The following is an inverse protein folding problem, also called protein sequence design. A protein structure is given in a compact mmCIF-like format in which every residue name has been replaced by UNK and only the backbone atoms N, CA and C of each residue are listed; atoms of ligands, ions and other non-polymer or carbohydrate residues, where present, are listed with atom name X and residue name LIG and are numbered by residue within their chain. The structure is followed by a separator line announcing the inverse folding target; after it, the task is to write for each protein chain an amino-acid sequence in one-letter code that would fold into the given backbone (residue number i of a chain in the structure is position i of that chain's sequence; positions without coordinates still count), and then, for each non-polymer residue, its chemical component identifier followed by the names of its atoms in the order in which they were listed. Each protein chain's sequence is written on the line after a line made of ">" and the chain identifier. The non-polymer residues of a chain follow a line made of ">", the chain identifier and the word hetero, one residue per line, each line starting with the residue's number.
data_IF_742278217306
#
_entry.id   IF_742278217306
#
_cell.length_a   1.000
_cell.length_b   1.000
_cell.length_c   1.000
_cell.angle_alpha   90.00
_cell.angle_beta   90.00
_cell.angle_gamma   90.00
#
_symmetry.space_group_name_H-M   'P 1'
#
loop_
_entity.id
_entity.type
_entity.pdbx_description
1 polymer ?
#
# COMPACT_ATOMS: atom_id res chain seq x y z
N UNK A 1 -23.31 25.38 -4.38
CA UNK A 1 -22.28 23.88 -5.09
C UNK A 1 -21.10 24.61 -3.91
N UNK A 2 -20.87 23.12 -2.88
CA UNK A 2 -19.59 23.52 -2.57
C UNK A 2 -18.67 22.52 -2.28
N UNK A 3 -17.17 22.99 -2.58
CA UNK A 3 -16.34 22.46 -3.38
C UNK A 3 -15.91 21.66 -1.98
N UNK A 4 -16.28 20.26 -1.55
CA UNK A 4 -16.19 19.07 -0.46
C UNK A 4 -14.81 19.08 -0.70
N UNK A 5 -13.87 19.52 -0.50
CA UNK A 5 -12.63 19.36 0.62
C UNK A 5 -12.48 18.64 2.27
N UNK A 6 -12.18 17.65 2.31
CA UNK A 6 -12.55 16.90 3.65
C UNK A 6 -11.05 17.49 4.32
N UNK A 7 -10.97 18.15 5.62
CA UNK A 7 -10.76 18.05 6.81
C UNK A 7 -9.14 18.55 6.59
N UNK A 8 -8.83 19.48 7.18
CA UNK A 8 -7.61 20.03 7.18
C UNK A 8 -6.08 19.39 7.59
N UNK A 9 -5.67 17.81 7.50
CA UNK A 9 -5.21 17.32 8.11
C UNK A 9 -4.19 16.82 7.46
N UNK A 10 -3.06 16.75 7.13
CA UNK A 10 -2.22 15.34 6.94
C UNK A 10 -2.38 13.88 7.40
N UNK A 11 -2.00 12.55 6.50
CA UNK A 11 -2.26 11.02 7.38
C UNK A 11 -1.08 11.78 8.82
N UNK A 12 -0.53 12.37 8.88
CA UNK A 12 0.89 12.53 10.10
C UNK A 12 0.24 13.69 11.23
N UNK A 13 -1.04 14.19 10.86
CA UNK A 13 -1.84 15.30 11.59
C UNK A 13 -1.19 16.44 11.69
N UNK A 14 -0.38 16.65 10.36
CA UNK A 14 0.33 18.02 10.59
C UNK A 14 -1.27 18.90 9.60
N UNK A 15 -0.95 20.17 10.15
CA UNK A 15 -2.10 21.21 9.17
C UNK A 15 -1.47 21.10 7.72
N UNK A 16 -2.90 20.97 7.00
CA UNK A 16 -2.44 20.94 5.21
C UNK A 16 -1.78 22.40 4.99
N UNK A 17 -2.24 23.28 5.75
CA UNK A 17 -1.16 24.74 6.16
C UNK A 17 -1.24 25.48 7.60
N UNK A 18 -0.59 25.52 7.68
CA UNK A 18 -0.64 26.59 8.74
C UNK A 18 -0.99 27.84 9.07
N UNK A 19 -1.72 28.52 10.17
CA UNK A 19 -2.14 29.95 9.85
C UNK A 19 -1.55 31.01 9.01
N UNK A 20 -1.55 31.29 7.99
CA UNK A 20 -0.87 31.47 7.14
C UNK A 20 -1.68 31.88 5.51
N UNK A 21 -1.05 32.56 4.41
CA UNK A 21 -2.35 32.68 3.07
C UNK A 21 -0.99 32.29 2.44
N UNK A 22 -1.99 31.00 1.44
CA UNK A 22 -0.98 30.44 0.30
C UNK A 22 -1.62 31.34 -0.98
N UNK A 23 -0.87 31.73 -1.45
CA UNK A 23 -0.80 32.65 -2.91
C UNK A 23 -0.71 31.71 -3.88
N UNK A 24 -2.11 30.63 -4.52
CA UNK A 24 -1.14 29.92 -5.98
C UNK A 24 -2.27 31.12 -6.94
N UNK A 25 -0.97 30.94 -7.94
CA UNK A 25 -1.23 31.83 -9.12
C UNK A 25 -1.33 30.15 -10.11
N UNK A 26 -1.94 30.40 -10.82
CA UNK A 26 -2.58 29.61 -12.04
C UNK A 26 -2.55 29.99 -13.31
N UNK A 27 -1.58 28.77 -14.19
CA UNK A 27 -0.88 29.94 -15.39
C UNK A 27 -2.70 29.73 -16.27
N UNK A 28 -2.35 30.01 -17.22
CA UNK A 28 -3.37 29.64 -18.33
C UNK A 28 -3.64 27.71 -18.77
N UNK A 29 -4.89 28.04 -18.70
CA UNK A 29 -5.78 26.30 -19.34
C UNK A 29 -4.52 25.69 -20.13
N UNK A 30 -4.32 24.00 -19.60
CA UNK A 30 -3.92 23.62 -20.56
C UNK A 30 -4.86 22.58 -21.08
N UNK A 31 -4.32 22.14 -22.27
CA UNK A 31 -5.44 20.84 -23.03
C UNK A 31 -5.54 19.79 -22.05
N UNK A 32 -6.40 18.97 -21.49
CA UNK A 32 -6.61 18.14 -20.57
C UNK A 32 -5.27 17.35 -20.56
N UNK A 33 -5.13 16.34 -22.19
CA UNK A 33 -3.79 15.90 -22.11
C UNK A 33 -2.63 16.10 -21.26
N UNK A 34 -2.34 17.47 -21.87
CA UNK A 34 -0.82 18.14 -21.50
C UNK A 34 -0.57 17.95 -19.98
N UNK A 35 -1.92 18.52 -19.30
CA UNK A 35 -2.37 18.21 -17.57
C UNK A 35 -2.20 17.27 -17.23
N UNK A 36 -2.23 15.90 -17.84
CA UNK A 36 -2.47 14.55 -17.30
C UNK A 36 -1.23 14.03 -17.39
N UNK A 37 -0.32 15.10 -18.34
CA UNK A 37 1.22 14.18 -18.71
C UNK A 37 2.32 14.80 -17.90
N UNK A 38 2.11 16.36 -17.55
CA UNK A 38 2.72 17.14 -16.23
C UNK A 38 2.21 16.75 -14.93
N UNK A 39 1.30 16.22 -14.37
CA UNK A 39 1.23 15.43 -13.29
C UNK A 39 1.48 14.34 -13.39
N UNK A 40 1.62 13.58 -14.30
CA UNK A 40 2.54 12.34 -14.18
C UNK A 40 3.94 12.69 -14.05
N UNK A 41 4.10 13.50 -15.09
CA UNK A 41 5.63 13.37 -14.62
C UNK A 41 6.37 13.97 -13.45
N UNK A 42 5.69 14.81 -12.70
CA UNK A 42 5.92 14.96 -11.69
C UNK A 42 5.27 14.04 -10.12
N UNK A 43 4.41 13.06 -10.03
CA UNK A 43 3.88 11.90 -9.79
C UNK A 43 5.45 11.34 -9.46
N UNK A 44 5.97 10.58 -10.74
CA UNK A 44 7.01 9.94 -11.18
C UNK A 44 8.17 10.44 -10.77
N UNK A 45 8.66 11.46 -10.67
CA UNK A 45 10.00 12.27 -9.78
C UNK A 45 9.36 12.35 -8.42
N UNK A 46 8.25 12.57 -7.95
CA UNK A 46 8.17 12.80 -6.14
C UNK A 46 8.06 11.13 -5.76
N UNK A 47 7.75 9.84 -6.87
CA UNK A 47 7.78 8.73 -6.05
C UNK A 47 9.76 8.32 -6.10
N UNK A 48 10.12 8.51 -7.50
CA UNK A 48 11.62 8.36 -7.75
C UNK A 48 12.30 8.88 -6.18
N UNK A 49 11.64 10.26 -5.91
CA UNK A 49 12.53 10.48 -4.46
C UNK A 49 12.10 10.44 -3.16
N UNK A 50 10.97 9.71 -2.83
CA UNK A 50 10.39 9.58 -1.60
C UNK A 50 9.29 8.09 -1.13
N UNK A 51 9.15 7.72 -2.38
CA UNK A 51 8.55 6.56 -2.60
C UNK A 51 8.79 5.44 -1.49
N UNK A 52 8.82 5.60 -0.65
CA UNK A 52 9.09 4.88 0.97
C UNK A 52 7.69 4.29 1.07
N UNK A 53 7.38 3.19 2.34
CA UNK A 53 6.04 2.67 2.44
C UNK A 53 5.29 3.75 3.72
N UNK A 54 6.28 4.76 4.07
CA UNK A 54 5.66 5.95 4.98
C UNK A 54 4.78 7.05 4.21
N UNK A 55 5.39 7.59 2.86
CA UNK A 55 5.28 7.70 1.89
C UNK A 55 3.77 7.71 1.28
N UNK A 56 3.37 6.13 1.17
CA UNK A 56 1.94 5.76 0.48
C UNK A 56 1.37 5.16 1.74
N UNK A 57 1.55 5.40 2.66
CA UNK A 57 0.82 5.08 3.85
C UNK A 57 -0.51 6.06 3.68
N UNK A 58 -0.34 7.15 3.44
CA UNK A 58 -1.54 8.34 3.18
C UNK A 58 -2.48 7.72 2.03
N UNK A 59 -2.11 7.17 1.02
CA UNK A 59 -2.68 7.08 -0.18
C UNK A 59 -3.46 5.70 -0.05
N UNK A 60 -2.99 4.75 0.97
CA UNK A 60 -3.63 3.10 1.34
C UNK A 60 -4.89 3.54 2.48
N UNK A 61 -4.68 4.83 3.06
CA UNK A 61 -5.81 4.62 3.94
C UNK A 61 -6.93 5.27 3.41
N UNK A 62 -6.48 5.94 2.45
CA UNK A 62 -7.76 7.03 1.70
C UNK A 62 -8.29 5.54 1.11
N UNK A 63 -7.86 4.70 0.38
CA UNK A 63 -8.41 3.08 -0.25
C UNK A 63 -9.44 2.84 0.16
N UNK A 64 -9.21 2.66 1.89
CA UNK A 64 -10.01 1.99 2.82
C UNK A 64 -11.76 2.95 3.44
N UNK A 65 -11.19 4.75 3.47
CA UNK A 65 -12.44 5.51 3.82
C UNK A 65 -13.64 5.27 3.04
N UNK A 66 -13.84 4.67 1.91
CA UNK A 66 -15.22 3.82 1.51
C UNK A 66 -15.57 2.82 1.78
N UNK A 67 -15.06 1.69 2.37
CA UNK A 67 -15.30 0.90 2.92
C UNK A 67 -15.68 0.37 4.22
N UNK A 68 -16.07 1.96 5.12
CA UNK A 68 -16.50 2.44 6.22
C UNK A 68 -15.47 2.36 7.33
N UNK A 69 -16.09 2.94 8.72
CA UNK A 69 -14.99 3.46 9.45
C UNK A 69 -14.47 2.76 10.02
N UNK A 70 -15.19 1.39 10.64
CA UNK A 70 -14.57 0.55 11.35
C UNK A 70 -12.51 -0.02 10.56
N UNK A 71 -13.44 -0.22 9.09
CA UNK A 71 -11.97 -0.80 8.06
C UNK A 71 -10.77 0.27 8.08
N UNK A 72 -11.30 1.55 7.87
CA UNK A 72 -9.88 2.39 8.07
C UNK A 72 -9.73 2.96 9.28
N UNK A 73 -10.54 2.36 10.55
CA UNK A 73 -9.25 2.47 11.58
C UNK A 73 -8.92 1.50 11.65
N UNK A 74 -9.59 -0.06 11.44
CA UNK A 74 -8.23 -0.95 11.50
C UNK A 74 -7.26 -0.79 10.78
N UNK A 75 -7.32 -0.40 9.32
CA UNK A 75 -5.84 -0.30 8.55
C UNK A 75 -5.15 0.84 9.47
N UNK A 76 -5.28 2.13 10.25
CA UNK A 76 -4.72 3.26 10.82
C UNK A 76 -3.97 2.55 11.88
N UNK A 77 -4.69 1.44 12.66
CA UNK A 77 -3.90 0.96 13.43
C UNK A 77 -3.22 0.08 12.80
N UNK A 78 -3.14 -1.09 11.98
CA UNK A 78 -2.13 -1.84 11.40
C UNK A 78 -1.32 -0.90 10.81
N UNK A 79 -1.33 0.41 10.15
CA UNK A 79 -0.02 1.11 9.48
C UNK A 79 0.43 1.82 10.94
N UNK A 80 -0.05 2.02 12.13
CA UNK A 80 0.19 2.62 13.01
C UNK A 80 1.07 1.78 14.00
N UNK A 81 1.15 0.22 13.98
CA UNK A 81 1.69 -0.28 14.83
C UNK A 81 3.20 -1.06 14.23
N UNK A 82 2.88 -1.10 12.68
CA UNK A 82 3.89 -1.72 12.25
C UNK A 82 5.12 -0.56 11.53
N UNK A 83 4.48 0.84 11.70
CA UNK A 83 5.49 1.64 11.27
C UNK A 83 5.58 2.14 9.83
N UNK A 84 4.62 1.91 9.16
CA UNK A 84 3.80 1.53 7.57
C UNK A 84 4.59 0.34 7.09
N UNK A 85 5.04 -0.71 7.84
CA UNK A 85 6.39 -1.84 7.60
C UNK A 85 7.53 -0.98 6.91
N UNK A 86 7.80 0.02 6.91
CA UNK A 86 9.23 0.41 6.16
C UNK A 86 10.56 -0.55 6.79
N UNK A 87 10.53 -1.29 7.78
CA UNK A 87 11.70 -2.24 7.90
C UNK A 87 11.71 -3.23 6.90
N UNK A 88 10.27 -3.87 6.63
CA UNK A 88 10.36 -4.92 5.63
C UNK A 88 10.00 -3.96 4.03
N UNK A 89 9.72 -2.98 4.18
CA UNK A 89 9.16 -2.44 2.71
C UNK A 89 10.68 -1.83 2.04
N UNK A 90 10.74 -0.75 3.24
CA UNK A 90 11.79 -0.04 2.45
C UNK A 90 13.49 -0.43 1.89
N UNK A 91 13.45 -1.78 2.06
CA UNK A 91 15.14 -2.15 1.97
C UNK A 91 15.57 -2.02 0.66
N UNK A 92 16.82 -1.40 0.46
CA UNK A 92 17.70 -1.01 -1.00
C UNK A 92 17.61 -2.02 -2.10
N UNK A 93 17.18 -3.79 -1.93
CA UNK A 93 17.41 -4.64 -3.06
C UNK A 93 15.39 -5.08 -3.21
N UNK A 94 15.09 -4.41 -4.23
CA UNK A 94 13.57 -5.24 -4.79
C UNK A 94 13.59 -6.27 -5.35
N UNK A 95 13.13 -7.22 -4.79
CA UNK A 95 13.03 -8.18 -5.32
C UNK A 95 11.99 -8.43 -6.74
N UNK A 96 12.29 -9.31 -7.77
CA UNK A 96 11.57 -9.39 -9.14
C UNK A 96 10.31 -9.67 -8.93
N UNK A 97 10.22 -10.67 -7.20
CA UNK A 97 8.57 -11.36 -7.33
C UNK A 97 8.79 -11.42 -5.89
N UNK A 98 7.31 -10.91 -5.12
CA UNK A 98 7.16 -11.10 -3.00
C UNK A 98 5.82 -11.63 -3.40
N UNK A 99 6.08 -12.97 -2.65
CA UNK A 99 4.81 -13.31 -1.78
C UNK A 99 4.67 -13.22 -0.29
N UNK A 100 3.39 -12.54 -0.17
CA UNK A 100 2.31 -12.44 0.97
C UNK A 100 1.91 -13.29 1.39
N UNK A 101 1.86 -13.89 2.41
CA UNK A 101 0.83 -15.00 3.02
C UNK A 101 0.19 -14.48 3.97
N UNK A 102 -1.15 -14.51 4.72
CA UNK A 102 -1.66 -13.64 5.50
C UNK A 102 -1.48 -12.27 5.55
N UNK A 103 -2.11 -12.37 4.03
CA UNK A 103 -2.23 -10.23 3.49
C UNK A 103 -3.15 -9.54 4.40
N UNK A 104 -4.21 -10.13 5.23
CA UNK A 104 -5.26 -9.35 5.65
C UNK A 104 -6.18 -8.36 5.14
N UNK A 105 -6.66 -7.50 5.22
CA UNK A 105 -7.01 -6.13 4.72
C UNK A 105 -6.43 -6.27 3.47
N UNK A 106 -4.92 -6.36 3.30
CA UNK A 106 -4.14 -5.36 2.21
C UNK A 106 -3.28 -4.93 2.03
N UNK A 107 -3.28 -4.22 3.12
CA UNK A 107 -2.03 -3.19 3.98
C UNK A 107 -0.51 -3.10 3.34
N UNK A 108 0.14 -4.57 3.74
CA UNK A 108 1.02 -4.96 3.76
C UNK A 108 1.42 -5.10 2.10
N UNK A 109 0.75 -5.86 1.43
CA UNK A 109 0.94 -6.08 -0.22
C UNK A 109 0.75 -5.10 -1.33
N UNK A 110 -0.22 -3.95 -0.54
CA UNK A 110 -0.38 -2.69 -1.23
C UNK A 110 0.70 -1.58 -1.27
N UNK A 111 1.25 -1.58 -0.02
CA UNK A 111 2.30 -0.75 0.41
C UNK A 111 3.62 -1.02 -0.90
N UNK A 112 3.95 -3.04 -0.53
CA UNK A 112 4.85 -3.44 -1.36
C UNK A 112 4.87 -3.07 -2.84
N UNK A 113 3.89 -3.12 -3.24
CA UNK A 113 3.23 -2.67 -5.06
C UNK A 113 3.72 -1.33 -5.18
N UNK A 114 3.46 -0.54 -4.62
CA UNK A 114 3.23 0.79 -4.64
C UNK A 114 4.99 1.49 -4.60
N UNK A 115 5.20 0.84 -3.86
CA UNK A 115 6.86 0.89 -3.36
C UNK A 115 7.60 0.58 -4.73
N UNK A 116 7.41 -0.40 -4.76
CA UNK A 116 8.14 -1.37 -5.68
C UNK A 116 7.47 -1.77 -6.88
N UNK A 117 7.03 -1.18 -7.90
CA UNK A 117 6.35 -1.29 -9.17
C UNK A 117 7.05 -2.37 -10.34
N UNK A 118 8.44 -2.43 -10.18
CA UNK A 118 8.92 -3.40 -11.01
C UNK A 118 8.92 -4.56 -10.18
N UNK A 119 8.00 -5.25 -9.03
CA UNK A 119 8.10 -6.21 -8.21
C UNK A 119 6.77 -6.95 -8.51
N UNK A 120 6.77 -7.78 -9.07
CA UNK A 120 5.24 -8.69 -9.00
C UNK A 120 4.93 -9.32 -7.44
N UNK A 121 4.08 -8.55 -6.99
CA UNK A 121 3.57 -8.98 -5.61
C UNK A 121 2.23 -9.79 -5.65
N UNK A 122 2.26 -11.09 -5.21
CA UNK A 122 1.26 -11.92 -5.07
C UNK A 122 0.97 -12.37 -3.79
N UNK A 123 -0.44 -11.94 -3.46
CA UNK A 123 -1.05 -11.98 -2.18
C UNK A 123 -1.77 -12.70 -1.99
N UNK A 124 -1.95 -13.25 -0.60
CA UNK A 124 -2.88 -14.66 -0.22
C UNK A 124 -3.48 -14.38 1.12
N UNK A 125 -4.90 -14.53 1.23
CA UNK A 125 -5.28 -14.37 2.46
C UNK A 125 -6.27 -15.62 2.68
N UNK A 126 -6.23 -16.39 3.68
CA UNK A 126 -7.21 -17.30 3.83
C UNK A 126 -8.67 -16.56 4.65
N UNK A 127 -8.65 -16.33 5.16
CA UNK A 127 -10.12 -15.41 6.04
C UNK A 127 -10.64 -14.89 4.46
N UNK A 128 -11.99 -15.30 4.25
CA UNK A 128 -13.12 -15.25 2.79
C UNK A 128 -13.62 -13.85 3.17
N UNK A 129 -13.34 -13.28 3.88
CA UNK A 129 -13.98 -12.08 4.47
C UNK A 129 -13.04 -10.98 4.51
N UNK A 130 -12.00 -11.36 4.95
CA UNK A 130 -10.50 -10.68 4.55
C UNK A 130 -9.63 -10.24 2.88
N UNK A 131 -10.39 -11.19 2.75
CA UNK A 131 -9.84 -11.92 1.06
C UNK A 131 -11.00 -10.70 -0.19
N UNK A 132 -12.05 -10.74 0.75
CA UNK A 132 -12.93 -9.69 -0.51
C UNK A 132 -12.90 -8.69 -0.13
N UNK A 133 -12.25 -7.99 1.12
CA UNK A 133 -12.10 -6.92 1.61
C UNK A 133 -11.14 -6.46 0.67
N UNK A 134 -9.95 -7.25 0.68
CA UNK A 134 -8.56 -7.39 -0.26
C UNK A 134 -8.46 -7.03 -1.63
N UNK A 135 -9.37 -7.37 -2.24
CA UNK A 135 -9.95 -7.88 -3.43
C UNK A 135 -11.04 -6.60 -4.32
N UNK A 136 -11.48 -5.76 -3.35
CA UNK A 136 -12.15 -4.71 -3.64
C UNK A 136 -11.35 -3.51 -3.56
N UNK A 137 -10.11 -3.18 -3.31
CA UNK A 137 -9.38 -1.77 -3.63
C UNK A 137 -9.33 -1.17 -4.43
N UNK A 138 -9.75 0.29 -4.43
CA UNK A 138 -9.73 1.08 -5.48
C UNK A 138 -8.32 1.07 -6.18
N UNK A 139 -8.33 0.94 -7.57
CA UNK A 139 -7.30 1.69 -8.31
C UNK A 139 -6.00 0.70 -8.21
N UNK A 140 -6.25 -0.62 -8.01
CA UNK A 140 -5.30 -1.52 -7.44
C UNK A 140 -3.75 -1.52 -8.75
N UNK A 141 -2.92 -1.20 -7.96
CA UNK A 141 -1.50 -1.84 -8.85
C UNK A 141 -1.58 -2.84 -9.81
N UNK A 142 -0.96 -2.83 -11.24
CA UNK A 142 -1.19 -3.78 -11.97
C UNK A 142 -0.08 -4.80 -11.70
N UNK A 143 0.71 -4.99 -10.87
CA UNK A 143 1.78 -5.37 -10.07
C UNK A 143 1.16 -6.04 -9.19
N UNK A 144 0.09 -5.65 -8.59
CA UNK A 144 -0.81 -6.63 -7.71
C UNK A 144 -1.75 -8.17 -7.64
N UNK A 145 -0.93 -9.00 -7.43
CA UNK A 145 -2.09 -9.87 -8.04
C UNK A 145 -2.76 -10.87 -6.44
N UNK A 146 -3.95 -10.60 -6.43
CA UNK A 146 -4.47 -12.00 -5.63
C UNK A 146 -4.51 -13.13 -5.79
N UNK A 147 -3.94 -13.88 -5.23
CA UNK A 147 -3.90 -15.64 -5.21
C UNK A 147 -4.92 -15.97 -5.01
N UNK A 148 -5.23 -17.23 -5.49
CA UNK A 148 -6.30 -18.25 -5.49
C UNK A 148 -6.71 -18.50 -3.84
N UNK A 149 -7.43 -19.05 -3.62
CA UNK A 149 -8.61 -19.47 -2.06
C UNK A 149 -7.16 -20.55 -1.55
N UNK A 150 -6.60 -20.32 -0.49
CA UNK A 150 -5.72 -20.88 0.51
C UNK A 150 -4.21 -20.57 0.44
N UNK A 151 -3.54 -21.35 1.22
CA UNK A 151 -2.01 -21.12 0.87
C UNK A 151 -1.21 -21.39 -0.15
N UNK A 152 -0.61 -20.68 -1.29
CA UNK A 152 0.12 -21.43 -2.21
C UNK A 152 0.96 -22.45 -1.62
N UNK A 153 1.44 -23.05 -2.75
CA UNK A 153 3.07 -23.92 -2.47
C UNK A 153 4.10 -23.10 -2.30
N UNK A 154 5.57 -24.00 -1.51
CA UNK A 154 6.27 -23.48 -0.93
C UNK A 154 7.25 -22.61 -1.94
N UNK A 155 7.14 -23.86 -3.32
CA UNK A 155 7.90 -23.78 -4.43
C UNK A 155 7.10 -23.20 -5.81
N UNK A 156 6.06 -22.66 -5.12
CA UNK A 156 5.12 -21.98 -6.58
C UNK A 156 5.73 -21.10 -7.10
N UNK A 157 6.42 -20.25 -6.38
CA UNK A 157 7.55 -18.84 -6.54
C UNK A 157 8.84 -19.34 -6.99
N UNK A 158 9.45 -19.49 -7.67
CA UNK A 158 10.78 -19.82 -7.38
C UNK A 158 11.51 -18.46 -7.55
N UNK A 159 12.48 -18.45 -6.39
CA UNK A 159 13.43 -16.96 -6.18
C UNK A 159 12.64 -15.83 -5.55
N UNK A 160 11.11 -16.14 -5.19
CA UNK A 160 10.77 -15.33 -4.96
C UNK A 160 11.17 -14.89 -3.03
N UNK A 161 10.79 -13.57 -2.55
CA UNK A 161 10.79 -13.14 -1.39
C UNK A 161 9.90 -13.13 -0.99
N UNK A 162 9.55 -14.53 0.05
CA UNK A 162 8.51 -14.39 1.11
C UNK A 162 8.37 -13.90 2.17
N UNK A 163 7.27 -13.37 2.38
CA UNK A 163 6.74 -12.63 3.29
C UNK A 163 5.39 -13.41 4.55
N UNK A 164 5.96 -13.31 5.71
CA UNK A 164 4.68 -14.21 6.68
C UNK A 164 3.72 -13.36 7.57
N UNK A 165 2.80 -13.13 7.76
CA UNK A 165 2.33 -11.65 8.40
C UNK A 165 1.56 -12.56 9.36
N UNK A 166 2.21 -12.61 10.88
CA UNK A 166 1.60 -13.24 11.72
C UNK A 166 1.65 -14.20 11.64
N UNK A 167 2.54 -15.27 11.34
CA UNK A 167 2.29 -16.71 10.67
C UNK A 167 1.69 -17.69 11.57
N UNK A 168 1.15 -18.98 11.67
CA UNK A 168 1.45 -20.09 12.82
C UNK A 168 2.43 -21.08 12.32
N UNK A 169 2.40 -21.70 13.67
CA UNK A 169 3.71 -22.63 13.60
C UNK A 169 4.30 -23.41 12.36
N UNK A 170 2.48 -24.27 12.06
CA UNK A 170 2.52 -24.49 10.69
C UNK A 170 3.20 -23.88 9.67
N UNK A 171 3.01 -22.60 9.39
CA UNK A 171 3.27 -22.24 8.06
C UNK A 171 4.61 -21.26 8.39
N UNK A 172 5.24 -21.64 9.23
CA UNK A 172 7.05 -21.41 9.91
C UNK A 172 7.22 -22.61 9.32
N UNK A 173 6.70 -23.31 9.14
CA UNK A 173 7.33 -25.03 8.76
C UNK A 173 7.41 -25.03 7.39
N UNK A 174 6.32 -24.41 7.06
CA UNK A 174 5.77 -24.89 5.74
C UNK A 174 6.55 -23.66 4.94
N UNK A 175 7.10 -22.62 5.15
CA UNK A 175 8.20 -21.69 4.12
C UNK A 175 8.97 -21.59 5.11
N UNK A 176 10.12 -22.33 5.35
CA UNK A 176 11.48 -21.93 5.51
C UNK A 176 11.95 -21.00 5.24
N UNK A 177 12.34 -20.32 5.66
CA UNK A 177 13.23 -19.13 5.39
C UNK A 177 12.59 -17.78 4.76
N UNK A 178 11.13 -17.66 5.31
CA UNK A 178 10.50 -16.22 5.10
C UNK A 178 10.54 -15.40 5.77
N UNK A 179 10.76 -14.27 5.58
CA UNK A 179 10.81 -12.83 6.27
C UNK A 179 9.10 -12.87 7.28
N UNK A 180 9.32 -13.09 8.45
CA UNK A 180 8.03 -12.64 9.48
C UNK A 180 7.52 -11.20 9.61
N UNK A 181 6.44 -11.04 9.14
CA UNK A 181 6.13 -9.51 10.09
C UNK A 181 5.37 -9.65 11.03
N UNK A 182 5.25 -8.59 11.49
CA UNK A 182 4.57 -8.50 12.62
C UNK A 182 3.92 -7.28 12.72
N UNK A 183 2.25 -7.39 13.15
CA UNK A 183 1.59 -6.57 13.78
C UNK A 183 1.59 -6.01 14.85
N UNK A 184 2.12 -4.84 15.12
CA UNK A 184 2.84 -4.10 16.14
C UNK A 184 1.17 -3.45 16.91
#
# INVERSE_FOLDING_TARGET
>A
MGIHGSGDLYPDGGPLLERGSLRVEYGAPVVAGAAAAAVGTLEDAMRMRFGTARYYAPQVLARYRYKGPEVEARARRVLRGSGAFSRWIDRGSTPRTAVVVNNGQGEFGLLLALVHPECEVHVFEQDADRAALARHVAAQPANLHPGSDGDPAAGEFPGAMWFLIDPTPEQRAKYPGAEIVTLG
#
